data_IF_306346141447
#
_entry.id   IF_306346141447
#
_cell.length_a   1.000
_cell.length_b   1.000
_cell.length_c   1.000
_cell.angle_alpha   90.00
_cell.angle_beta   90.00
_cell.angle_gamma   90.00
#
_symmetry.space_group_name_H-M   'P 1'
#
loop_
_entity.id
_entity.type
_entity.pdbx_description
1 polymer ?
#
# COMPACT_ATOMS: atom_id res chain seq x y z
N UNK A 1 21.58 9.29 5.80
CA UNK A 1 21.50 7.91 6.02
C UNK A 1 22.56 7.17 5.14
N UNK A 2 23.56 7.71 4.38
CA UNK A 2 24.69 7.24 3.88
C UNK A 2 24.60 6.99 2.38
N UNK A 3 23.06 5.83 1.63
CA UNK A 3 22.70 5.70 0.52
C UNK A 3 22.70 7.11 -0.41
N UNK A 4 23.02 6.31 -1.46
CA UNK A 4 23.69 7.56 -2.43
C UNK A 4 21.98 7.13 -3.65
N UNK A 5 22.12 8.00 -4.70
CA UNK A 5 20.94 8.14 -5.64
C UNK A 5 20.86 6.40 -6.04
N UNK A 6 22.04 5.84 -6.87
CA UNK A 6 21.67 4.41 -7.13
C UNK A 6 21.18 3.44 -6.15
N UNK A 7 21.37 3.50 -4.68
CA UNK A 7 20.91 2.84 -3.79
C UNK A 7 19.20 3.02 -3.31
N UNK A 8 18.95 4.18 -3.65
CA UNK A 8 17.93 4.64 -3.62
C UNK A 8 16.90 4.01 -4.88
N UNK A 9 17.53 4.08 -5.84
CA UNK A 9 17.50 3.82 -6.81
C UNK A 9 16.56 2.03 -7.26
N UNK A 10 17.52 1.51 -6.80
CA UNK A 10 17.20 -0.10 -6.14
C UNK A 10 16.30 -0.40 -4.97
N UNK A 11 16.35 0.40 -4.08
CA UNK A 11 14.92 0.45 -3.25
C UNK A 11 13.56 0.41 -3.99
N UNK A 12 13.27 1.26 -5.28
CA UNK A 12 12.34 1.67 -5.68
C UNK A 12 11.98 0.43 -6.47
N UNK A 13 13.15 -0.37 -7.27
CA UNK A 13 13.29 -1.36 -8.21
C UNK A 13 12.94 -2.38 -7.19
N UNK A 14 13.04 -3.20 -5.75
CA UNK A 14 12.49 -3.67 -5.06
C UNK A 14 11.47 -4.12 -4.88
N UNK A 15 10.43 -2.55 -4.40
CA UNK A 15 9.17 -2.71 -4.26
C UNK A 15 8.85 -2.98 -5.49
N UNK A 16 8.86 -2.10 -6.59
CA UNK A 16 8.10 -2.61 -7.79
C UNK A 16 8.52 -3.98 -8.33
N UNK A 17 9.55 -4.55 -8.35
CA UNK A 17 9.23 -6.54 -8.45
C UNK A 17 8.70 -6.92 -7.25
N UNK A 18 8.74 -6.51 -6.04
CA UNK A 18 7.62 -7.39 -5.15
C UNK A 18 6.06 -6.94 -5.71
N UNK A 19 6.21 -5.86 -6.37
CA UNK A 19 4.79 -5.34 -6.16
C UNK A 19 4.00 -6.05 -7.89
N UNK A 20 5.38 -6.48 -8.66
CA UNK A 20 4.63 -7.46 -10.15
C UNK A 20 5.11 -8.81 -9.25
N UNK A 21 5.69 -9.60 -9.21
CA UNK A 21 5.43 -10.92 -7.80
C UNK A 21 4.25 -11.27 -7.21
N UNK A 22 3.95 -10.40 -7.10
CA UNK A 22 2.79 -10.80 -5.48
C UNK A 22 1.06 -10.29 -6.14
N UNK A 23 1.46 -10.11 -7.59
CA UNK A 23 0.25 -9.76 -8.11
C UNK A 23 -0.73 -10.76 -8.19
N UNK A 24 0.28 -11.96 -8.22
CA UNK A 24 -0.50 -13.29 -8.83
C UNK A 24 -1.03 -13.75 -7.35
N UNK A 25 -0.14 -14.28 -6.48
CA UNK A 25 -0.72 -14.46 -4.96
C UNK A 25 -2.05 -14.12 -4.33
N UNK A 26 -1.60 -12.64 -4.48
CA UNK A 26 -2.62 -12.30 -3.99
C UNK A 26 -4.37 -11.55 -4.31
N UNK A 27 -4.18 -12.01 -6.22
CA UNK A 27 -4.92 -12.48 -6.78
C UNK A 27 -5.52 -14.08 -6.12
N UNK A 28 -5.18 -15.18 -5.98
CA UNK A 28 -5.59 -16.27 -5.80
C UNK A 28 -6.03 -16.15 -4.81
N UNK A 29 -5.26 -15.49 -3.48
CA UNK A 29 -6.13 -15.56 -2.14
C UNK A 29 -7.53 -14.30 -2.35
N UNK A 30 -7.32 -13.54 -2.51
CA UNK A 30 -8.52 -12.95 -3.26
C UNK A 30 -9.48 -13.20 -3.57
N UNK A 31 -9.22 -14.75 -3.92
CA UNK A 31 -10.35 -15.54 -4.46
C UNK A 31 -10.77 -16.49 -3.49
N UNK A 32 -10.36 -16.51 -2.43
CA UNK A 32 -10.36 -17.74 -1.46
C UNK A 32 -11.26 -16.78 0.16
N UNK A 33 -10.88 -15.66 0.46
CA UNK A 33 -10.92 -14.99 1.43
C UNK A 33 -11.83 -14.22 1.45
N UNK A 34 -12.43 -12.96 2.30
CA UNK A 34 -13.05 -12.11 2.28
C UNK A 34 -12.15 -10.97 1.64
N UNK A 35 -12.61 -10.25 0.31
CA UNK A 35 -11.39 -8.97 -0.33
C UNK A 35 -11.17 -8.21 0.62
N UNK A 36 -12.59 -7.76 1.26
CA UNK A 36 -12.04 -6.68 2.23
C UNK A 36 -11.75 -6.70 3.81
N UNK A 37 -11.51 -7.97 4.04
CA UNK A 37 -10.57 -8.56 4.55
C UNK A 37 -9.24 -8.79 4.10
N UNK A 38 -8.73 -8.79 3.09
CA UNK A 38 -7.82 -8.71 2.67
C UNK A 38 -6.89 -7.27 2.30
N UNK A 39 -7.74 -6.45 1.65
CA UNK A 39 -7.85 -5.60 1.81
C UNK A 39 -7.44 -4.52 3.08
N UNK A 40 -8.02 -4.93 4.07
CA UNK A 40 -7.05 -4.36 5.54
C UNK A 40 -6.12 -5.09 5.43
N UNK A 41 -5.56 -6.12 5.03
CA UNK A 41 -3.95 -6.91 5.79
C UNK A 41 -3.48 -5.97 4.42
N UNK A 42 -3.70 -5.82 3.42
CA UNK A 42 -2.83 -5.36 2.84
C UNK A 42 -2.60 -3.71 3.52
N UNK A 43 -3.33 -2.69 3.20
CA UNK A 43 -3.31 -1.67 4.36
C UNK A 43 -2.94 -1.10 5.15
N UNK A 44 -2.64 -2.64 6.17
CA UNK A 44 -2.05 -3.14 7.92
C UNK A 44 -0.74 -3.26 7.44
N UNK A 45 -0.53 -4.03 6.49
CA UNK A 45 1.10 -3.72 5.89
C UNK A 45 2.26 -2.94 5.72
N UNK A 46 1.28 -1.74 5.44
CA UNK A 46 1.92 -0.24 4.79
C UNK A 46 2.52 0.16 6.65
N UNK A 47 1.81 -0.46 7.51
CA UNK A 47 2.10 0.40 9.11
C UNK A 47 3.51 -0.51 9.55
N UNK A 48 3.37 -1.96 9.21
CA UNK A 48 4.27 -3.32 8.97
C UNK A 48 5.36 -2.55 8.87
N UNK A 49 5.73 -2.49 7.72
CA UNK A 49 6.70 -1.86 6.50
C UNK A 49 7.56 -1.08 7.12
N UNK A 50 6.73 0.28 7.63
CA UNK A 50 6.94 1.20 7.89
C UNK A 50 7.85 1.30 9.43
N UNK A 51 7.12 0.39 10.24
CA UNK A 51 8.06 0.31 11.40
C UNK A 51 8.98 -1.03 10.89
N UNK A 52 8.90 -1.54 10.16
CA UNK A 52 10.40 -2.46 10.84
C UNK A 52 11.82 -2.11 9.56
N UNK A 53 10.94 -1.24 8.70
CA UNK A 53 12.25 -0.63 7.73
C UNK A 53 13.50 -0.16 9.14
N UNK A 54 13.09 1.06 9.88
CA UNK A 54 14.08 1.25 10.22
C UNK A 54 15.12 0.23 11.13
N UNK A 55 15.13 -1.26 11.59
CA UNK A 55 15.60 -2.09 12.47
C UNK A 55 16.46 -2.83 10.79
N UNK A 56 15.96 -2.89 9.41
CA UNK A 56 17.20 -3.71 8.64
C UNK A 56 17.84 -2.73 7.52
N UNK A 57 17.55 -1.31 7.83
CA UNK A 57 18.09 -0.10 6.94
C UNK A 57 19.96 -1.04 7.08
N UNK A 58 20.41 -0.87 8.01
CA UNK A 58 21.84 -1.04 8.09
C UNK A 58 22.28 -2.90 7.17
N UNK A 59 21.70 -3.20 7.10
CA UNK A 59 21.93 -4.99 6.31
C UNK A 59 20.90 -4.86 5.15
N UNK A 60 21.53 -4.89 3.53
CA UNK A 60 21.07 -4.27 2.74
C UNK A 60 19.95 -5.78 1.91
N UNK A 61 20.61 -6.85 2.23
CA UNK A 61 20.11 -7.84 1.90
C UNK A 61 18.64 -8.02 3.12
N UNK A 62 18.65 -7.97 4.01
CA UNK A 62 17.40 -7.75 4.62
C UNK A 62 16.39 -7.04 4.15
N UNK A 63 17.42 -5.80 4.22
CA UNK A 63 16.47 -4.01 3.61
C UNK A 63 15.68 -4.68 1.85
N UNK A 64 16.59 -4.99 0.99
CA UNK A 64 15.77 -5.48 -0.13
C UNK A 64 14.84 -6.92 0.31
N UNK A 65 14.67 -7.64 0.49
CA UNK A 65 13.96 -8.51 0.84
C UNK A 65 12.41 -8.06 1.48
N UNK A 66 12.61 -7.03 2.57
CA UNK A 66 11.92 -6.68 3.21
C UNK A 66 10.82 -5.64 2.43
N UNK A 67 11.93 -4.97 1.65
CA UNK A 67 10.58 -3.96 0.32
C UNK A 67 10.55 -4.67 -0.78
N UNK A 68 10.84 -5.66 -1.36
CA UNK A 68 10.31 -6.67 -1.60
C UNK A 68 8.51 -7.40 -1.35
N UNK A 69 8.85 -7.59 -0.26
CA UNK A 69 8.21 -8.06 0.44
C UNK A 69 6.71 -7.16 0.96
N UNK A 70 7.20 -5.59 1.14
CA UNK A 70 6.15 -4.81 1.66
C UNK A 70 5.74 -4.06 0.18
N UNK A 71 6.42 -4.15 -1.00
CA UNK A 71 5.85 -3.50 -2.31
C UNK A 71 5.22 -4.30 -2.74
N UNK A 72 4.66 -5.50 -2.56
CA UNK A 72 4.62 -6.70 -3.27
C UNK A 72 2.79 -6.54 -2.26
N UNK A 73 2.91 -6.51 -1.57
CA UNK A 73 1.56 -7.04 -0.07
C UNK A 73 0.69 -5.51 -1.08
N UNK A 74 1.61 -4.32 -0.03
CA UNK A 74 0.91 -3.10 0.00
C UNK A 74 0.11 -2.89 -1.88
N UNK A 75 0.77 -3.15 -2.93
CA UNK A 75 0.56 -3.06 -3.94
C UNK A 75 -0.88 -3.91 -4.24
N UNK A 76 -1.14 -4.62 -3.48
CA UNK A 76 -2.17 -5.41 -3.17
C UNK A 76 -3.65 -4.69 -3.34
N UNK A 77 -3.55 -3.35 -2.06
CA UNK A 77 -4.22 -2.12 -1.73
C UNK A 77 -5.25 -1.83 -2.75
N UNK A 78 -4.19 -2.07 -4.22
CA UNK A 78 -4.94 -0.98 -5.95
C UNK A 78 -5.58 -2.36 -6.33
N UNK A 79 -4.87 -3.38 -6.87
CA UNK A 79 -5.72 -4.62 -7.17
C UNK A 79 -6.97 -4.86 -6.42
N UNK A 80 -6.92 -5.32 -5.51
CA UNK A 80 -7.70 -5.82 -4.26
C UNK A 80 -9.11 -5.05 -4.30
N UNK A 81 -8.72 -3.75 -4.79
CA UNK A 81 -9.58 -2.45 -4.68
C UNK A 81 -10.60 -2.18 -6.15
N UNK A 82 -9.60 -2.60 -7.12
CA UNK A 82 -10.25 -2.89 -8.75
C UNK A 82 -11.02 -3.88 -8.47
N UNK A 83 -10.97 -5.09 -7.81
CA UNK A 83 -11.77 -6.32 -8.08
C UNK A 83 -13.11 -5.98 -7.09
N UNK A 84 -13.05 -5.61 -5.64
CA UNK A 84 -14.27 -4.78 -5.39
C UNK A 84 -14.79 -3.83 -5.94
N UNK A 85 -14.22 -2.94 -6.97
CA UNK A 85 -15.35 -2.29 -7.87
C UNK A 85 -15.79 -3.09 -8.70
N UNK A 86 -15.19 -4.14 -9.58
CA UNK A 86 -15.98 -4.81 -10.71
C UNK A 86 -16.84 -6.00 -10.18
N UNK A 87 -17.13 -6.04 -8.93
CA UNK A 87 -18.07 -7.04 -8.09
C UNK A 87 -19.45 -5.77 -8.08
N UNK A 88 -19.14 -4.60 -7.50
CA UNK A 88 -20.08 -3.44 -7.21
C UNK A 88 -21.01 -2.88 -8.56
N UNK A 89 -20.42 -3.15 -9.28
CA UNK A 89 -20.21 -2.06 -10.92
C UNK A 89 -20.32 -2.88 -12.03
N UNK A 90 -21.25 -2.75 -12.77
CA UNK A 90 -21.23 -3.74 -14.25
C UNK A 90 -22.10 -2.79 -15.09
N UNK A 91 -21.34 -2.71 -16.50
CA UNK A 91 -21.59 -2.20 -17.42
C UNK A 91 -20.53 -0.90 -17.56
N UNK A 92 -21.43 0.44 -18.11
CA UNK A 92 -21.16 1.70 -18.09
C UNK A 92 -20.62 2.57 -16.84
N UNK A 93 -21.53 1.88 -15.82
CA UNK A 93 -21.19 2.39 -14.22
C UNK A 93 -20.06 1.55 -14.09
N UNK A 94 -19.42 0.43 -14.53
CA UNK A 94 -18.23 0.12 -14.04
C UNK A 94 -16.98 1.02 -14.41
N UNK A 95 -17.37 1.19 -15.60
CA UNK A 95 -16.17 2.38 -16.94
C UNK A 95 -15.91 3.81 -15.81
N UNK A 96 -17.48 4.11 -15.22
CA UNK A 96 -17.23 5.00 -14.87
C UNK A 96 -16.26 5.31 -13.62
N UNK A 97 -16.82 3.92 -12.72
CA UNK A 97 -15.85 4.28 -11.21
C UNK A 97 -14.96 3.71 -11.57
N UNK A 98 -14.22 3.03 -12.32
CA UNK A 98 -12.85 2.51 -12.21
C UNK A 98 -11.89 3.75 -12.98
N UNK A 99 -12.77 4.83 -13.80
CA UNK A 99 -12.40 6.10 -13.65
C UNK A 99 -11.78 6.96 -13.14
N UNK A 100 -13.27 6.77 -11.97
CA UNK A 100 -12.86 7.72 -10.74
C UNK A 100 -12.07 7.20 -9.49
N UNK A 101 -11.56 5.73 -9.68
CA UNK A 101 -10.70 4.80 -8.55
C UNK A 101 -9.31 5.24 -9.30
N UNK A 102 -9.05 5.34 -10.62
CA UNK A 102 -7.79 5.36 -11.40
C UNK A 102 -7.24 7.53 -11.12
N UNK A 103 -8.35 8.20 -11.02
CA UNK A 103 -8.05 9.40 -11.08
C UNK A 103 -7.97 9.29 -9.26
N UNK A 104 -8.18 8.81 -8.63
CA UNK A 104 -8.21 9.44 -7.02
C UNK A 104 -6.56 8.58 -6.73
N UNK A 105 -6.47 7.35 -7.18
CA UNK A 105 -5.09 6.96 -7.07
C UNK A 105 -4.10 7.67 -7.49
N UNK A 106 -3.88 8.12 -8.74
CA UNK A 106 -3.02 9.34 -9.47
C UNK A 106 -2.90 10.43 -8.94
N UNK A 107 -4.18 11.13 -7.94
CA UNK A 107 -3.52 11.81 -7.43
C UNK A 107 -3.01 11.95 -6.04
N UNK A 108 -3.53 10.63 -5.50
CA UNK A 108 -2.37 9.76 -4.25
C UNK A 108 -1.01 9.84 -4.71
N UNK A 109 -0.72 9.80 -5.96
CA UNK A 109 0.73 9.66 -6.62
C UNK A 109 1.41 10.77 -6.30
N UNK A 110 1.06 11.89 -6.65
CA UNK A 110 0.91 13.62 -6.69
C UNK A 110 1.45 13.91 -4.99
N UNK A 111 0.32 13.76 -4.67
CA UNK A 111 0.09 14.42 -2.99
C UNK A 111 1.21 13.37 -2.18
N UNK A 112 1.24 11.91 -2.18
CA UNK A 112 1.85 11.20 -1.37
C UNK A 112 3.51 11.55 -1.40
N UNK A 113 3.95 11.52 -2.50
CA UNK A 113 5.33 12.06 -1.86
C UNK A 113 5.43 13.86 -1.27
N UNK A 114 5.01 14.58 -1.76
CA UNK A 114 4.81 15.67 -0.87
C UNK A 114 4.47 15.53 0.30
N UNK A 115 4.14 14.63 1.04
CA UNK A 115 3.30 14.71 2.46
C UNK A 115 4.63 13.60 3.21
N UNK A 116 5.14 12.94 2.24
CA UNK A 116 6.60 11.82 2.69
C UNK A 116 7.51 13.12 2.89
N UNK A 117 8.02 13.84 1.94
CA UNK A 117 8.90 14.77 2.01
C UNK A 117 8.66 15.75 2.68
N UNK A 118 7.94 16.26 2.94
CA UNK A 118 7.32 17.33 4.60
C UNK A 118 7.54 16.71 6.01
N UNK A 119 7.33 14.97 5.82
CA UNK A 119 7.53 14.69 7.42
C UNK A 119 8.99 14.22 7.46
N UNK A 120 9.67 13.79 6.34
CA UNK A 120 11.20 14.11 6.04
C UNK A 120 11.75 15.12 6.30
N UNK A 121 11.78 16.31 6.37
CA UNK A 121 11.86 17.91 6.64
C UNK A 121 11.80 17.88 8.16
N UNK A 122 10.17 17.45 8.69
CA UNK A 122 10.04 17.58 9.75
C UNK A 122 10.81 17.06 10.80
N UNK A 123 11.48 15.35 10.51
CA UNK A 123 11.77 14.72 11.52
C UNK A 123 12.94 13.61 10.73
N UNK A 124 13.85 14.49 10.16
CA UNK A 124 14.76 13.29 9.90
C UNK A 124 15.58 12.58 10.64
N UNK A 125 15.56 11.10 10.19
CA UNK A 125 15.30 10.10 8.72
C UNK A 125 13.97 9.33 9.54
N UNK A 126 13.32 9.72 10.06
CA UNK A 126 12.39 9.02 10.93
C UNK A 126 10.79 9.57 10.44
N UNK A 127 10.68 10.82 9.91
CA UNK A 127 9.26 11.51 9.25
C UNK A 127 8.71 10.91 8.10
N UNK A 128 9.13 10.09 6.83
CA UNK A 128 8.60 9.76 5.91
C UNK A 128 8.36 8.26 6.32
N UNK A 129 8.76 7.92 7.02
CA UNK A 129 8.43 6.16 7.93
C UNK A 129 6.84 6.41 8.26
N UNK A 130 7.09 7.41 9.70
CA UNK A 130 6.33 7.67 10.27
C UNK A 130 5.14 8.62 9.15
N UNK A 131 5.15 9.37 8.25
CA UNK A 131 4.44 10.12 7.43
C UNK A 131 3.19 8.54 6.38
N UNK A 132 4.25 7.91 6.23
CA UNK A 132 3.48 6.32 5.26
C UNK A 132 2.83 5.31 6.21
N UNK A 133 3.48 5.28 7.72
CA UNK A 133 2.76 4.46 8.67
C UNK A 133 1.49 4.89 8.91
N UNK A 134 1.89 6.08 9.08
CA UNK A 134 0.21 6.70 9.57
C UNK A 134 -0.82 6.89 8.72
N UNK A 135 -0.40 7.04 7.33
CA UNK A 135 -1.30 7.14 6.45
C UNK A 135 -2.43 5.87 6.11
N UNK A 136 -0.87 4.62 5.90
CA UNK A 136 -1.81 3.62 6.19
C UNK A 136 -2.53 3.00 7.37
N UNK A 137 -2.43 3.26 8.71
CA UNK A 137 -2.87 2.99 9.44
C UNK A 137 -4.32 3.83 9.75
N UNK A 138 -4.34 5.55 8.96
CA UNK A 138 -5.75 6.00 8.97
C UNK A 138 -6.57 4.87 8.02
N UNK A 139 -6.01 4.40 6.79
CA UNK A 139 -6.74 3.78 6.04
C UNK A 139 -6.92 2.37 6.41
N UNK A 140 -6.59 1.64 7.11
CA UNK A 140 -6.46 0.61 7.33
C UNK A 140 -7.72 0.54 8.54
N UNK A 141 -7.92 1.77 9.43
CA UNK A 141 -9.13 1.98 10.05
C UNK A 141 -10.45 1.94 10.01
N UNK A 142 -9.99 3.06 8.84
CA UNK A 142 -11.38 3.36 7.93
C UNK A 142 -11.93 2.29 7.52
N UNK A 143 -11.17 1.09 6.60
CA UNK A 143 -11.50 0.04 5.90
C UNK A 143 -12.32 -0.71 6.95
N UNK A 144 -11.22 -1.29 8.13
CA UNK A 144 -12.17 -1.72 9.22
C UNK A 144 -13.37 -1.08 10.10
N UNK A 145 -13.30 0.27 10.42
CA UNK A 145 -14.60 0.97 11.03
C UNK A 145 -16.01 0.35 9.60
N UNK A 146 -15.54 0.67 8.40
CA UNK A 146 -16.76 0.84 7.59
C UNK A 146 -16.85 -1.11 7.43
N UNK A 147 -16.01 -2.04 7.37
CA UNK A 147 -16.38 -3.48 7.69
C UNK A 147 -17.39 -3.59 8.78
N UNK A 148 -16.79 -3.30 10.08
CA UNK A 148 -17.63 -3.34 10.79
C UNK A 148 -19.20 -2.76 10.97
N UNK A 149 -19.72 -1.68 10.49
CA UNK A 149 -20.54 -1.08 10.13
C UNK A 149 -21.65 -1.72 8.92
N UNK A 150 -21.27 -2.67 8.21
CA UNK A 150 -21.94 -3.21 7.30
C UNK A 150 -22.71 -4.41 8.06
N UNK A 151 -20.97 -5.48 8.94
CA UNK A 151 -22.07 -6.02 9.60
C UNK A 151 -22.86 -5.96 10.95
N UNK A 152 -22.99 -4.76 11.02
CA UNK A 152 -23.80 -4.71 12.33
C UNK A 152 -25.22 -3.79 11.42
N UNK A 153 -25.06 -3.62 10.09
CA UNK A 153 -26.71 -3.95 9.60
C UNK A 153 -27.00 -4.45 8.89
N UNK A 154 -26.54 -5.65 8.94
CA UNK A 154 -26.95 -6.76 8.29
C UNK A 154 -27.43 -7.84 9.15
#
# INVERSE_FOLDING_TARGET
>A
NGYGEAEAALCVTAMSIGGIVFQYPLGWIADRIDRRTLLILCAASGVLGAAVTPFVVHAPAAMYAVLVLWGGIIMGVYTVGLTLLGERFKGPRLASANAAYVMMYSMGMIVGPTIEGAGLDAWDPHGLLVALGAISAAYAAFLALRKLQVSLSA
#
